data_IF_334292935414
#
_entry.id   IF_334292935414
#
_cell.length_a   1.000
_cell.length_b   1.000
_cell.length_c   1.000
_cell.angle_alpha   90.00
_cell.angle_beta   90.00
_cell.angle_gamma   90.00
#
_symmetry.space_group_name_H-M   'P 1'
#
loop_
_entity.id
_entity.type
_entity.pdbx_description
1 polymer ?
#
# COMPACT_ATOMS: atom_id res chain seq x y z
N UNK A 1 67.25 16.29 10.08
CA UNK A 1 66.40 15.39 9.85
C UNK A 1 64.79 15.62 9.52
N UNK A 2 64.08 15.74 8.63
CA UNK A 2 62.64 16.58 8.51
C UNK A 2 62.32 15.45 8.37
N UNK A 3 62.03 14.63 9.70
CA UNK A 3 60.72 13.58 9.26
C UNK A 3 59.10 13.90 9.02
N UNK A 4 58.76 12.27 8.06
CA UNK A 4 57.35 12.03 8.59
C UNK A 4 56.06 12.81 9.55
N UNK A 5 55.81 14.05 8.43
CA UNK A 5 54.45 14.61 8.44
C UNK A 5 53.65 14.54 7.09
N UNK A 6 53.96 13.68 6.27
CA UNK A 6 53.07 13.49 5.44
C UNK A 6 52.45 12.02 4.90
N UNK A 7 52.12 11.39 6.05
CA UNK A 7 51.72 10.11 6.44
C UNK A 7 50.10 10.24 6.80
N UNK A 8 50.37 11.10 8.09
CA UNK A 8 48.63 11.03 9.20
C UNK A 8 47.85 11.89 8.34
N UNK A 9 48.32 13.11 7.57
CA UNK A 9 46.86 14.14 6.78
C UNK A 9 46.91 12.66 5.52
N UNK A 10 47.20 11.90 5.25
CA UNK A 10 46.79 10.99 4.25
C UNK A 10 46.10 9.95 4.68
N UNK A 11 46.60 9.90 6.16
CA UNK A 11 45.53 8.18 6.96
C UNK A 11 44.15 8.88 6.80
N UNK A 12 44.19 10.17 7.70
CA UNK A 12 43.27 10.84 7.96
C UNK A 12 42.11 11.19 6.96
N UNK A 13 42.76 11.53 5.95
CA UNK A 13 42.11 11.61 4.41
C UNK A 13 41.42 10.51 4.07
N UNK A 14 41.80 9.56 3.89
CA UNK A 14 41.76 8.08 3.60
C UNK A 14 40.50 7.70 4.46
N UNK A 15 40.80 7.49 6.31
CA UNK A 15 39.55 7.36 6.57
C UNK A 15 38.52 7.82 6.76
N UNK A 16 38.27 10.02 6.08
CA UNK A 16 37.41 9.90 5.95
C UNK A 16 36.84 9.86 4.23
N UNK A 17 37.65 9.70 3.40
CA UNK A 17 36.92 9.27 2.07
C UNK A 17 36.30 7.80 2.46
N UNK A 18 36.93 6.63 2.91
CA UNK A 18 35.74 5.45 3.26
C UNK A 18 34.80 5.43 4.20
N UNK A 19 34.62 6.52 5.36
CA UNK A 19 33.52 6.92 5.77
C UNK A 19 32.36 7.94 4.98
N UNK A 20 32.83 8.59 3.85
CA UNK A 20 31.86 9.24 3.20
C UNK A 20 31.31 8.19 1.96
N UNK A 21 31.97 7.37 1.54
CA UNK A 21 31.43 6.16 0.75
C UNK A 21 30.89 5.03 1.29
N UNK A 22 30.85 4.95 2.88
CA UNK A 22 30.07 3.83 3.10
C UNK A 22 28.92 4.63 4.04
N UNK A 23 28.52 6.17 3.99
CA UNK A 23 27.78 7.03 3.96
C UNK A 23 26.44 6.69 2.62
N UNK A 24 27.13 7.36 1.93
CA UNK A 24 26.63 7.22 -0.17
C UNK A 24 26.22 6.00 -0.07
N UNK A 25 26.91 4.81 -0.13
CA UNK A 25 26.40 3.45 0.28
C UNK A 25 25.00 2.85 0.30
N UNK A 26 25.27 3.58 2.61
CA UNK A 26 24.23 3.45 3.15
C UNK A 26 22.62 3.76 2.59
N UNK A 27 23.65 5.87 2.34
CA UNK A 27 21.94 6.50 1.71
C UNK A 27 21.49 5.91 0.41
N UNK A 28 22.33 5.35 -0.56
CA UNK A 28 21.77 4.67 -1.24
C UNK A 28 20.98 3.70 -1.37
N UNK A 29 21.03 2.53 -0.42
CA UNK A 29 20.40 1.28 -0.16
C UNK A 29 19.35 2.09 0.38
N UNK A 30 19.44 3.25 1.50
CA UNK A 30 18.11 3.33 1.80
C UNK A 30 17.17 4.05 1.05
N UNK A 31 17.43 4.84 0.02
CA UNK A 31 16.70 5.34 -0.92
C UNK A 31 16.34 4.45 -2.28
N UNK A 32 17.01 3.21 -2.06
CA UNK A 32 16.64 1.94 -2.65
C UNK A 32 15.06 1.49 -2.19
N UNK A 33 15.28 1.00 -1.05
CA UNK A 33 14.35 0.34 -0.25
C UNK A 33 13.14 1.34 -0.13
N UNK A 34 13.55 2.43 0.26
CA UNK A 34 12.20 3.58 0.13
C UNK A 34 12.06 4.49 -1.14
N UNK A 35 12.44 3.70 -2.42
CA UNK A 35 12.45 4.39 -3.86
C UNK A 35 11.07 3.83 -3.51
N UNK A 36 10.70 5.33 -4.85
CA UNK A 36 8.67 5.28 -4.86
C UNK A 36 9.02 4.39 -5.82
N UNK A 37 9.59 3.56 -6.58
CA UNK A 37 9.74 2.57 -7.53
C UNK A 37 8.78 1.23 -6.94
N UNK A 38 9.70 1.09 -5.70
CA UNK A 38 9.12 0.07 -4.89
C UNK A 38 7.33 0.23 -4.66
N UNK A 39 6.58 1.24 -4.32
CA UNK A 39 5.90 1.71 -3.69
C UNK A 39 5.06 1.99 -4.82
N UNK A 40 5.62 2.28 -6.31
CA UNK A 40 4.59 2.39 -7.11
C UNK A 40 3.90 1.07 -8.10
N UNK A 41 4.90 -0.03 -7.59
CA UNK A 41 4.71 -1.69 -7.89
C UNK A 41 4.09 -2.16 -7.08
N UNK A 42 3.75 -1.40 -5.71
CA UNK A 42 2.65 -2.26 -4.78
C UNK A 42 0.93 -1.28 -5.04
N UNK A 43 1.21 0.46 -5.46
CA UNK A 43 0.09 0.93 -5.73
C UNK A 43 -0.49 0.29 -7.12
N UNK A 44 0.13 0.20 -7.95
CA UNK A 44 0.18 -0.23 -9.37
C UNK A 44 -1.01 -1.59 -8.77
N UNK A 45 -0.30 -2.70 -8.30
CA UNK A 45 -1.00 -4.30 -7.48
C UNK A 45 -2.57 -3.50 -6.73
N UNK A 46 -2.40 -2.59 -6.00
CA UNK A 46 -3.57 -1.86 -5.21
C UNK A 46 -4.31 -1.28 -5.95
N UNK A 47 -4.24 -0.98 -7.49
CA UNK A 47 -5.35 -0.34 -7.99
C UNK A 47 -5.72 -1.59 -8.89
N UNK A 48 -4.78 -2.43 -9.57
CA UNK A 48 -5.07 -3.74 -10.10
C UNK A 48 -6.32 -4.38 -9.44
N UNK A 49 -5.70 -4.85 -8.55
CA UNK A 49 -6.63 -5.59 -7.35
C UNK A 49 -7.86 -4.88 -6.37
N UNK A 50 -8.02 -3.69 -6.54
CA UNK A 50 -9.00 -2.94 -6.38
C UNK A 50 -9.93 -3.31 -7.97
N UNK A 51 -9.45 -3.02 -8.72
CA UNK A 51 -10.01 -3.20 -10.44
C UNK A 51 -10.84 -4.63 -10.42
N UNK A 52 -10.02 -5.64 -9.84
CA UNK A 52 -10.72 -6.84 -9.88
C UNK A 52 -11.81 -7.48 -8.94
N UNK A 53 -11.33 -6.75 -7.94
CA UNK A 53 -12.66 -6.87 -6.71
C UNK A 53 -13.84 -5.96 -7.43
N UNK A 54 -13.90 -5.18 -7.95
CA UNK A 54 -15.07 -4.36 -8.54
C UNK A 54 -15.30 -4.78 -9.81
N UNK A 55 -14.49 -5.08 -10.60
CA UNK A 55 -15.04 -5.33 -12.13
C UNK A 55 -15.74 -6.74 -12.73
N UNK A 56 -16.18 -7.50 -10.92
CA UNK A 56 -16.59 -8.44 -11.02
C UNK A 56 -18.23 -8.16 -11.17
N UNK A 57 -18.55 -6.56 -10.82
CA UNK A 57 -20.00 -5.84 -11.00
C UNK A 57 -20.15 -5.76 -12.85
N UNK A 58 -21.52 -6.63 -12.81
CA UNK A 58 -21.96 -6.40 -14.27
C UNK A 58 -22.08 -5.17 -15.15
N UNK A 59 -22.41 -4.22 -14.15
CA UNK A 59 -22.70 -2.60 -14.34
C UNK A 59 -21.80 -1.57 -14.53
N UNK A 60 -20.65 -1.97 -15.33
CA UNK A 60 -19.57 -0.72 -15.70
C UNK A 60 -20.13 0.40 -15.93
N UNK A 61 -21.45 0.94 -16.42
CA UNK A 61 -21.66 2.12 -16.65
C UNK A 61 -21.60 2.83 -15.59
N UNK A 62 -21.99 2.65 -14.33
CA UNK A 62 -22.59 2.83 -12.78
C UNK A 62 -21.32 3.54 -12.41
N UNK A 63 -20.52 2.47 -12.55
CA UNK A 63 -18.79 2.79 -11.79
C UNK A 63 -18.00 4.15 -12.11
N UNK A 64 -18.59 5.10 -13.06
CA UNK A 64 -17.72 6.17 -13.80
C UNK A 64 -18.48 7.40 -12.92
N UNK A 65 -19.63 7.07 -12.79
CA UNK A 65 -20.78 8.46 -12.28
C UNK A 65 -20.98 8.08 -10.93
N UNK A 66 -21.25 6.83 -10.05
CA UNK A 66 -22.31 7.28 -8.51
C UNK A 66 -21.31 5.84 -7.71
N UNK A 67 -20.27 5.45 -7.74
CA UNK A 67 -19.69 4.18 -7.20
C UNK A 67 -20.19 2.60 -7.55
N UNK A 68 -19.60 1.66 -6.73
CA UNK A 68 -20.05 0.33 -6.95
C UNK A 68 -21.33 -0.44 -6.35
N UNK A 69 -22.30 -0.66 -6.75
CA UNK A 69 -23.67 -1.35 -5.91
C UNK A 69 -23.30 -2.90 -5.61
N UNK A 70 -23.10 -2.58 -4.26
CA UNK A 70 -22.76 -4.21 -3.79
C UNK A 70 -24.64 -5.04 -3.36
N UNK A 71 -24.36 -5.91 -3.24
CA UNK A 71 -26.18 -6.45 -2.43
C UNK A 71 -25.63 -6.47 -1.16
N UNK A 72 -24.89 -6.92 -0.18
CA UNK A 72 -24.64 -6.72 1.55
C UNK A 72 -23.01 -6.68 1.74
N UNK A 73 -22.54 -5.99 2.60
CA UNK A 73 -21.55 -6.31 3.59
C UNK A 73 -20.34 -8.22 3.77
N UNK A 74 -21.25 -8.90 3.52
CA UNK A 74 -21.49 -10.35 3.85
C UNK A 74 -20.88 -10.79 2.44
N UNK A 75 -21.45 -10.26 1.29
CA UNK A 75 -20.91 -10.43 -0.09
C UNK A 75 -19.51 -10.40 -0.29
N UNK A 76 -19.42 -8.48 0.40
CA UNK A 76 -17.61 -7.82 -0.05
C UNK A 76 -16.45 -9.40 0.94
N UNK A 77 -16.72 -9.14 2.12
CA UNK A 77 -16.59 -10.48 3.17
C UNK A 77 -15.86 -11.40 2.16
N UNK A 78 -16.96 -12.39 2.04
CA UNK A 78 -16.88 -13.42 1.41
C UNK A 78 -15.71 -13.46 -0.15
N UNK A 79 -15.74 -11.95 -1.52
CA UNK A 79 -14.86 -11.78 -2.13
C UNK A 79 -13.42 -11.65 -1.59
N UNK A 80 -13.37 -10.60 -0.12
CA UNK A 80 -12.04 -10.44 -0.01
C UNK A 80 -11.41 -11.31 0.68
N UNK A 81 -12.11 -12.58 1.65
CA UNK A 81 -11.85 -13.84 1.62
C UNK A 81 -11.21 -14.75 0.25
N UNK A 82 -11.85 -14.91 -0.18
CA UNK A 82 -11.77 -15.35 -1.99
C UNK A 82 -10.36 -14.42 -2.66
N UNK A 83 -10.12 -13.44 -2.77
CA UNK A 83 -9.23 -12.97 -3.27
C UNK A 83 -7.84 -13.13 -2.70
N UNK A 84 -7.74 -12.67 -1.08
CA UNK A 84 -6.99 -13.34 0.03
C UNK A 84 -6.64 -14.37 -0.09
N UNK A 85 -6.63 -15.90 -0.56
CA UNK A 85 -6.58 -16.60 -0.63
C UNK A 85 -5.73 -16.95 -2.53
N UNK A 86 -5.76 -15.89 -3.31
CA UNK A 86 -5.21 -16.42 -4.46
C UNK A 86 -4.56 -14.93 -4.74
N UNK A 87 -4.41 -14.10 -3.94
CA UNK A 87 -3.03 -12.69 -3.89
C UNK A 87 -1.98 -13.50 -3.53
N UNK A 88 -0.54 -12.88 -3.53
CA UNK A 88 0.37 -13.11 -2.97
C UNK A 88 0.41 -11.97 -1.91
N UNK A 89 -0.56 -11.57 -1.98
CA UNK A 89 -0.13 -10.19 -0.81
C UNK A 89 -1.90 -10.40 0.02
N UNK A 90 -1.07 -9.99 1.38
CA UNK A 90 -2.53 -9.77 2.37
C UNK A 90 -3.34 -8.54 1.84
N UNK A 91 -4.83 -8.96 1.42
CA UNK A 91 -5.48 -7.85 1.03
C UNK A 91 -6.31 -7.57 2.45
N UNK A 92 -7.00 -5.92 2.96
CA UNK A 92 -7.45 -5.89 4.26
C UNK A 92 -8.27 -4.81 3.87
N UNK A 93 -9.99 -4.51 3.53
CA UNK A 93 -10.75 -4.44 3.61
C UNK A 93 -10.99 -3.75 4.99
N UNK A 94 -11.51 -2.59 4.74
CA UNK A 94 -12.01 -1.45 5.65
C UNK A 94 -13.61 -0.60 5.16
N UNK A 95 -14.44 -0.81 5.87
CA UNK A 95 -15.49 0.26 5.28
C UNK A 95 -15.61 1.22 5.87
N UNK A 96 -15.92 2.34 5.76
CA UNK A 96 -16.51 3.04 6.33
C UNK A 96 -17.93 4.15 6.19
N UNK A 97 -18.48 3.71 7.55
CA UNK A 97 -19.95 4.00 7.17
C UNK A 97 -20.15 5.18 7.21
N UNK A 98 -21.05 6.21 6.95
CA UNK A 98 -21.85 7.27 7.27
C UNK A 98 -21.87 7.54 8.96
N UNK A 99 -22.17 6.73 9.31
CA UNK A 99 -22.58 6.45 11.03
C UNK A 99 -21.12 6.66 11.90
N UNK A 100 -20.10 6.60 10.99
CA UNK A 100 -18.76 6.59 11.38
C UNK A 100 -18.60 5.40 12.37
N UNK A 101 -19.38 4.49 12.08
CA UNK A 101 -19.05 2.82 12.03
C UNK A 101 -17.92 2.38 11.09
N UNK A 102 -17.06 1.45 11.97
CA UNK A 102 -16.54 0.84 10.85
C UNK A 102 -16.10 -0.62 10.82
N UNK A 103 -16.18 -1.43 9.59
CA UNK A 103 -16.29 -2.64 9.94
C UNK A 103 -15.03 -3.33 8.30
N UNK A 104 -13.97 -3.62 9.52
CA UNK A 104 -12.40 -4.34 9.24
C UNK A 104 -13.02 -5.93 8.39
N UNK A 105 -12.25 -6.19 7.46
CA UNK A 105 -12.11 -7.66 7.00
C UNK A 105 -10.71 -7.69 6.54
N UNK A 106 -10.16 -9.17 7.30
CA UNK A 106 -9.05 -9.79 6.68
C UNK A 106 -7.87 -9.31 7.36
N UNK A 107 -7.92 -8.40 7.73
CA UNK A 107 -6.50 -7.74 8.52
C UNK A 107 -5.94 -8.65 9.79
N UNK A 108 -4.20 -9.03 9.53
CA UNK A 108 -3.73 -8.47 10.93
C UNK A 108 -3.01 -7.16 10.67
N UNK A 109 -2.36 -6.69 11.92
CA UNK A 109 -2.11 -5.49 12.18
C UNK A 109 -1.48 -4.58 11.26
N UNK A 110 -1.50 -3.34 10.82
CA UNK A 110 -0.96 -2.15 10.39
C UNK A 110 0.63 -3.01 9.88
N UNK A 111 1.19 -3.09 8.77
CA UNK A 111 2.60 -2.98 8.60
C UNK A 111 2.90 -1.79 8.20
N UNK A 112 4.28 -1.31 7.83
CA UNK A 112 4.94 0.20 7.06
C UNK A 112 4.86 0.50 6.01
N UNK A 113 4.74 -0.96 5.38
CA UNK A 113 4.84 -1.36 3.83
C UNK A 113 3.51 -1.65 2.92
N UNK A 114 2.34 -0.62 3.66
CA UNK A 114 1.22 -0.85 2.85
C UNK A 114 0.90 -0.02 1.67
N UNK A 115 -0.36 -0.44 0.55
CA UNK A 115 -0.55 0.54 -0.31
C UNK A 115 -2.44 0.41 -0.39
N UNK A 116 -2.56 1.88 0.33
CA UNK A 116 -3.78 1.86 0.30
C UNK A 116 -4.82 2.75 -1.03
N UNK A 117 -5.49 2.08 -1.48
CA UNK A 117 -6.65 2.90 -2.48
C UNK A 117 -7.91 3.07 -1.81
N UNK A 118 -8.74 4.01 -2.16
CA UNK A 118 -10.08 4.46 -1.76
C UNK A 118 -10.91 4.01 -2.83
N UNK A 119 -12.67 3.69 -2.29
CA UNK A 119 -13.30 3.52 -3.68
C UNK A 119 -14.58 3.77 -2.65
N UNK A 120 -15.68 4.45 -3.64
CA UNK A 120 -16.85 4.66 -3.20
C UNK A 120 -17.93 3.57 -3.19
N UNK A 121 -18.60 2.52 -2.45
CA UNK A 121 -19.52 1.34 -2.74
C UNK A 121 -20.89 2.36 -2.08
N UNK A 122 -22.07 1.59 -2.68
CA UNK A 122 -23.07 1.94 -2.58
C UNK A 122 -24.05 0.45 -2.31
N UNK A 123 -24.22 -0.17 -1.25
CA UNK A 123 -25.13 -0.96 -0.75
C UNK A 123 -26.99 -1.16 -1.90
N UNK A 124 -27.40 -2.24 -2.35
CA UNK A 124 -28.86 -1.79 -2.98
C UNK A 124 -29.54 -2.45 -1.72
N UNK A 125 -29.06 -3.49 -1.50
CA UNK A 125 -30.19 -4.52 -0.39
C UNK A 125 -29.92 -4.38 1.45
N UNK A 126 -29.48 -3.16 1.85
CA UNK A 126 -28.43 -2.78 3.08
C UNK A 126 -29.48 -1.90 3.75
N UNK A 127 -29.61 -1.82 5.29
CA UNK A 127 -30.40 -0.60 5.14
C UNK A 127 -29.44 0.83 5.01
N UNK A 128 -28.51 0.84 4.47
CA UNK A 128 -27.50 2.02 4.25
C UNK A 128 -27.92 2.57 2.50
N UNK A 129 -28.65 3.65 3.15
CA UNK A 129 -29.31 4.50 1.52
C UNK A 129 -27.98 4.98 1.37
N UNK A 130 -27.09 5.15 1.89
CA UNK A 130 -25.59 6.53 1.83
C UNK A 130 -24.12 5.87 1.12
N UNK A 131 -23.60 6.71 0.60
CA UNK A 131 -22.43 6.46 0.01
C UNK A 131 -21.75 5.50 1.47
N UNK A 132 -20.94 4.54 0.66
CA UNK A 132 -19.91 3.82 1.83
C UNK A 132 -18.13 4.29 1.55
N UNK A 133 -17.48 4.98 1.83
CA UNK A 133 -16.50 4.80 2.22
C UNK A 133 -15.40 2.98 2.18
N UNK A 134 -14.84 2.62 0.83
CA UNK A 134 -13.88 1.50 0.99
C UNK A 134 -12.87 1.30 0.84
N UNK A 135 -11.97 1.39 1.81
CA UNK A 135 -10.51 1.61 2.14
C UNK A 135 -9.75 -0.03 2.14
N UNK A 136 -9.33 -0.20 1.01
CA UNK A 136 -8.64 -1.36 0.45
C UNK A 136 -7.08 -1.25 0.44
N UNK A 137 -6.79 -2.24 1.60
CA UNK A 137 -5.16 -1.96 1.94
C UNK A 137 -4.62 -3.43 1.37
N UNK A 138 -3.69 -3.08 0.89
CA UNK A 138 -2.55 -4.14 0.39
C UNK A 138 -1.23 -4.09 1.00
N UNK A 139 -0.58 -5.32 2.17
CA UNK A 139 0.31 -5.28 2.43
C UNK A 139 1.16 -6.66 1.87
N UNK A 140 2.66 -6.51 1.55
CA UNK A 140 3.67 -7.73 1.27
C UNK A 140 4.10 -8.64 2.20
#
# INVERSE_FOLDING_TARGET
>A
MKGQYFTLDVIVAAIMAVISIMLLLGYWQYSLENSPIIQDSLNKQAIRVSQLFFSISSDYSLLEKKGLLINDTAEMEKRAAALNKTLPYNLCLMLKFPDNSESVFGCPPLASNQAKIERVAYFKNSSISSPVLVEIFLSK
#
